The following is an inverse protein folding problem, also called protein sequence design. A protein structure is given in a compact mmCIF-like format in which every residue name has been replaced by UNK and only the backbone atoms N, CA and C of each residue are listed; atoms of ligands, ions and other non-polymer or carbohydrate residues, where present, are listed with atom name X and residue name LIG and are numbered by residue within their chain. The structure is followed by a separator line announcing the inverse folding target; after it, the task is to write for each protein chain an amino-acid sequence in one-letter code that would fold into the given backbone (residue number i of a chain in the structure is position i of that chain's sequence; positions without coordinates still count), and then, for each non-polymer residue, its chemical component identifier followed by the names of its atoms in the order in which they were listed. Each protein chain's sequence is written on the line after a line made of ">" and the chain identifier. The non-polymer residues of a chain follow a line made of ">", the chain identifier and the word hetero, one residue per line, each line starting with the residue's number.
data_IF_127642670429
#
_entry.id   IF_127642670429
#
_cell.length_a   1.000
_cell.length_b   1.000
_cell.length_c   1.000
_cell.angle_alpha   90.00
_cell.angle_beta   90.00
_cell.angle_gamma   90.00
#
_symmetry.space_group_name_H-M   'P 1'
#
loop_
_entity.id
_entity.type
_entity.pdbx_description
1 polymer ?
#
# COMPACT_ATOMS: atom_id res chain seq x y z
N UNK A 1 -8.73 -22.78 11.15
CA UNK A 1 -9.57 -22.06 11.82
C UNK A 1 -8.88 -20.86 11.87
N UNK A 2 -7.51 -20.17 12.21
CA UNK A 2 -6.98 -19.27 12.83
C UNK A 2 -6.49 -18.55 11.18
N UNK A 3 -5.78 -19.53 10.77
CA UNK A 3 -4.77 -18.79 9.15
C UNK A 3 -6.57 -18.43 8.20
N UNK A 4 -7.36 -18.53 8.43
CA UNK A 4 -8.38 -17.78 7.23
C UNK A 4 -8.83 -16.56 7.82
N UNK A 5 -9.23 -16.81 9.44
CA UNK A 5 -9.28 -15.21 10.26
C UNK A 5 -8.35 -14.31 10.10
N UNK A 6 -6.76 -14.66 9.92
CA UNK A 6 -6.07 -14.36 10.19
C UNK A 6 -5.49 -13.95 8.22
N UNK A 7 -5.92 -13.91 7.37
CA UNK A 7 -6.09 -14.07 5.71
C UNK A 7 -7.27 -13.14 5.63
N UNK A 8 -8.59 -12.65 6.79
CA UNK A 8 -9.71 -11.82 6.66
C UNK A 8 -9.90 -10.43 7.20
N UNK A 9 -8.19 -10.38 7.84
CA UNK A 9 -7.74 -9.13 8.49
C UNK A 9 -7.15 -8.51 7.76
N UNK A 10 -6.12 -8.92 6.79
CA UNK A 10 -4.94 -8.60 5.82
C UNK A 10 -5.36 -8.20 4.59
N UNK A 11 -6.85 -8.27 4.38
CA UNK A 11 -6.80 -8.27 2.39
C UNK A 11 -8.52 -8.32 2.62
N UNK A 12 -8.78 -6.57 2.66
CA UNK A 12 -10.64 -6.25 2.59
C UNK A 12 -10.92 -7.35 1.98
N UNK A 13 -12.05 -8.44 2.40
CA UNK A 13 -13.16 -9.14 1.72
C UNK A 13 -13.89 -8.57 0.43
N UNK A 14 -14.16 -7.42 0.64
CA UNK A 14 -14.76 -6.29 -0.48
C UNK A 14 -13.71 -6.76 -1.67
N UNK A 15 -13.10 -6.25 -1.82
CA UNK A 15 -11.53 -6.28 -2.23
C UNK A 15 -11.57 -7.64 -3.12
N UNK A 16 -11.56 -8.56 -2.46
CA UNK A 16 -11.46 -9.91 -2.92
C UNK A 16 -12.34 -10.16 -4.10
N UNK A 17 -13.89 -10.16 -3.29
CA UNK A 17 -15.14 -10.50 -4.31
C UNK A 17 -15.21 -10.01 -5.61
N UNK A 18 -15.17 -8.35 -5.03
CA UNK A 18 -15.45 -7.68 -6.56
C UNK A 18 -14.36 -7.17 -7.50
N UNK A 19 -12.96 -8.14 -7.32
CA UNK A 19 -11.87 -8.53 -8.03
C UNK A 19 -12.24 -9.64 -8.94
N UNK A 20 -12.72 -10.29 -8.04
CA UNK A 20 -13.28 -11.81 -8.56
C UNK A 20 -14.48 -11.79 -9.47
N UNK A 21 -15.25 -10.84 -9.32
CA UNK A 21 -15.64 -11.01 -10.30
C UNK A 21 -16.04 -9.86 -11.27
N UNK A 22 -15.11 -9.03 -11.03
CA UNK A 22 -14.70 -8.14 -11.94
C UNK A 22 -14.04 -9.08 -13.51
N UNK A 23 -12.78 -9.95 -13.00
CA UNK A 23 -12.36 -11.36 -13.91
C UNK A 23 -13.37 -11.95 -14.18
N UNK A 24 -14.77 -12.52 -13.96
CA UNK A 24 -15.89 -12.95 -14.07
C UNK A 24 -16.24 -12.39 -15.59
N UNK A 25 -16.52 -10.91 -15.33
CA UNK A 25 -17.14 -10.44 -16.54
C UNK A 25 -16.25 -10.22 -17.49
N UNK A 26 -14.72 -10.30 -17.50
CA UNK A 26 -13.47 -9.62 -17.95
C UNK A 26 -13.86 -11.22 -18.82
N UNK A 27 -13.44 -12.25 -18.62
CA UNK A 27 -13.32 -13.02 -19.08
C UNK A 27 -14.03 -13.55 -20.72
N UNK A 28 -15.39 -12.55 -20.82
CA UNK A 28 -16.00 -12.99 -22.10
C UNK A 28 -16.09 -11.35 -22.70
N UNK A 29 -15.87 -10.73 -22.28
CA UNK A 29 -15.57 -9.18 -23.28
C UNK A 29 -14.05 -8.63 -23.06
N UNK A 30 -12.91 -9.18 -22.70
CA UNK A 30 -11.42 -8.92 -22.15
C UNK A 30 -10.66 -9.82 -21.71
N UNK A 31 -10.60 -10.84 -22.56
CA UNK A 31 -9.58 -11.97 -21.90
C UNK A 31 -8.46 -11.59 -21.57
N UNK A 32 -7.67 -11.19 -21.98
CA UNK A 32 -6.31 -10.62 -21.94
C UNK A 32 -6.23 -9.75 -20.63
N UNK A 33 -6.97 -8.48 -20.37
CA UNK A 33 -7.25 -8.28 -19.03
C UNK A 33 -7.75 -8.84 -17.92
N UNK A 34 -8.52 -10.27 -17.94
CA UNK A 34 -9.05 -11.19 -16.95
C UNK A 34 -7.74 -11.89 -16.71
N UNK A 35 -7.19 -12.64 -17.40
CA UNK A 35 -5.93 -13.07 -17.16
C UNK A 35 -5.20 -12.23 -16.47
N UNK A 36 -5.17 -10.99 -16.48
CA UNK A 36 -3.74 -10.28 -15.96
C UNK A 36 -3.90 -10.13 -14.54
N UNK A 37 -5.40 -9.64 -14.53
CA UNK A 37 -6.22 -9.40 -13.25
C UNK A 37 -5.88 -10.88 -12.76
N UNK A 38 -5.99 -11.79 -13.04
CA UNK A 38 -5.95 -12.95 -11.85
C UNK A 38 -4.88 -13.33 -12.34
N UNK A 39 -3.68 -13.23 -12.47
CA UNK A 39 -2.03 -13.52 -12.51
C UNK A 39 -1.75 -11.89 -11.27
N UNK A 40 -2.34 -11.02 -11.43
CA UNK A 40 -2.04 -10.11 -10.04
C UNK A 40 -2.64 -10.17 -8.93
N UNK A 41 -3.64 -10.76 -8.78
CA UNK A 41 -4.36 -11.24 -8.02
C UNK A 41 -3.72 -12.33 -7.27
N UNK A 42 -3.48 -13.17 -7.78
CA UNK A 42 -2.54 -14.31 -7.34
C UNK A 42 -1.40 -13.71 -7.03
N UNK A 43 -0.32 -13.08 -7.37
CA UNK A 43 0.94 -12.29 -6.81
C UNK A 43 0.39 -11.62 -5.42
N UNK A 44 -0.66 -10.17 -5.31
CA UNK A 44 -1.07 -10.60 -4.63
C UNK A 44 -1.05 -11.23 -2.65
N UNK A 45 -2.22 -11.80 -3.56
CA UNK A 45 -2.46 -13.22 -2.49
C UNK A 45 -1.32 -13.72 -1.86
N UNK A 46 -0.50 -14.39 -2.57
CA UNK A 46 0.65 -15.27 -2.21
C UNK A 46 1.80 -14.43 -1.42
N UNK A 47 1.98 -12.66 -1.91
CA UNK A 47 3.00 -11.95 -1.34
C UNK A 47 2.52 -11.64 0.02
N UNK A 48 1.31 -11.29 0.15
CA UNK A 48 0.49 -11.00 1.76
C UNK A 48 0.33 -12.16 2.33
N UNK A 49 0.13 -13.14 2.25
CA UNK A 49 0.11 -14.41 2.78
C UNK A 49 2.13 -14.77 3.43
N UNK A 50 2.64 -14.82 2.35
CA UNK A 50 4.04 -14.97 2.96
C UNK A 50 4.15 -14.18 3.71
N UNK A 51 4.41 -12.89 3.74
CA UNK A 51 4.84 -11.59 4.68
C UNK A 51 4.11 -11.22 6.02
N UNK A 52 2.68 -11.58 5.83
CA UNK A 52 2.00 -12.05 6.93
C UNK A 52 2.71 -12.76 8.06
N UNK A 53 3.62 -14.11 7.77
CA UNK A 53 4.35 -14.79 8.69
C UNK A 53 6.11 -14.21 9.00
N UNK A 54 6.27 -12.98 8.35
CA UNK A 54 7.14 -13.13 8.14
C UNK A 54 7.50 -11.28 9.18
N UNK A 55 8.62 -11.30 10.21
CA UNK A 55 9.13 -10.09 10.77
C UNK A 55 9.60 -9.07 9.62
N UNK A 56 10.13 -9.15 8.49
CA UNK A 56 10.75 -8.12 7.73
C UNK A 56 10.55 -8.58 6.22
N UNK A 57 10.20 -7.60 5.29
CA UNK A 57 10.87 -7.63 3.83
C UNK A 57 11.53 -6.70 3.53
N UNK A 58 11.87 -7.39 1.87
CA UNK A 58 12.95 -6.25 1.29
C UNK A 58 11.51 -5.16 0.90
N UNK A 59 11.82 -3.61 0.92
CA UNK A 59 11.32 -2.68 0.54
C UNK A 59 11.19 -2.71 -1.18
N UNK A 60 11.56 -3.38 -1.92
CA UNK A 60 11.12 -3.85 -3.30
C UNK A 60 9.95 -4.45 -3.51
N UNK A 61 10.06 -5.43 -2.24
CA UNK A 61 9.13 -6.49 -2.19
C UNK A 61 7.89 -6.05 -1.92
N UNK A 62 7.69 -4.69 -0.84
CA UNK A 62 6.43 -4.10 -0.50
C UNK A 62 6.30 -3.74 -1.52
N UNK A 63 6.81 -2.93 -2.64
CA UNK A 63 6.62 -1.88 -3.82
C UNK A 63 5.83 -3.37 -4.91
N UNK A 64 6.46 -4.45 -4.89
CA UNK A 64 6.02 -5.29 -5.89
C UNK A 64 4.54 -5.69 -5.42
N UNK A 65 4.46 -6.09 -4.07
CA UNK A 65 2.93 -5.89 -3.58
C UNK A 65 1.77 -4.74 -4.03
N UNK A 66 2.15 -3.11 -3.88
CA UNK A 66 1.89 -2.10 -4.26
C UNK A 66 1.35 -2.26 -5.62
N UNK A 67 2.62 -2.58 -6.40
CA UNK A 67 1.86 -2.80 -8.09
C UNK A 67 1.22 -3.88 -8.47
N UNK A 68 1.31 -4.79 -7.77
CA UNK A 68 -0.02 -5.91 -8.06
C UNK A 68 -1.00 -5.25 -7.61
N UNK A 69 -1.72 -4.90 -6.68
CA UNK A 69 -2.37 -3.65 -5.94
C UNK A 69 -3.45 -2.77 -7.25
N UNK A 70 -2.22 -1.91 -7.46
CA UNK A 70 -2.32 -0.40 -8.40
C UNK A 70 -2.57 -1.47 -9.91
N UNK A 71 -1.87 -2.26 -10.09
CA UNK A 71 -2.58 -2.93 -11.29
C UNK A 71 -3.90 -3.59 -11.51
N UNK A 72 -4.26 -4.07 -10.79
CA UNK A 72 -6.06 -4.90 -10.41
C UNK A 72 -6.94 -3.37 -10.60
N UNK A 73 -6.25 -2.60 -9.88
CA UNK A 73 -7.23 -0.99 -9.44
C UNK A 73 -7.16 -0.36 -11.03
N UNK A 74 -6.03 -0.35 -11.79
CA UNK A 74 -5.93 0.26 -12.95
C UNK A 74 -6.76 -0.75 -14.12
N UNK A 75 -6.84 -2.02 -13.56
CA UNK A 75 -7.67 -2.67 -14.80
C UNK A 75 -9.65 -2.15 -14.52
N UNK A 76 -9.57 -1.79 -13.19
CA UNK A 76 -11.05 -1.86 -12.71
C UNK A 76 -11.05 -0.60 -13.15
N UNK A 77 -10.79 0.58 -12.72
CA UNK A 77 -10.83 1.93 -13.09
C UNK A 77 -10.35 2.74 -13.98
N UNK A 78 -10.10 1.51 -15.09
CA UNK A 78 -9.47 2.34 -16.73
C UNK A 78 -8.60 3.31 -16.39
N UNK A 79 -9.44 4.39 -17.13
CA UNK A 79 -8.62 5.76 -17.73
C UNK A 79 -8.69 6.84 -16.32
N UNK A 80 -9.44 6.42 -15.56
CA UNK A 80 -9.81 6.99 -14.19
C UNK A 80 -8.45 6.73 -13.00
N UNK A 81 -7.67 5.74 -13.21
CA UNK A 81 -6.23 5.51 -12.25
C UNK A 81 -5.26 5.69 -13.31
N UNK A 82 -4.17 6.48 -13.18
CA UNK A 82 -3.06 6.26 -13.08
C UNK A 82 -2.28 6.10 -12.20
N UNK A 83 -1.02 5.89 -12.18
CA UNK A 83 0.42 5.29 -11.24
C UNK A 83 1.52 5.20 -11.32
N UNK A 84 2.51 5.55 -10.30
CA UNK A 84 3.88 5.48 -11.29
C UNK A 84 4.40 5.21 -9.75
N UNK A 85 5.54 3.81 -9.68
CA UNK A 85 6.36 3.85 -8.74
C UNK A 85 7.93 4.27 -9.28
N UNK A 86 8.06 4.81 -8.34
CA UNK A 86 9.68 5.09 -8.55
C UNK A 86 10.40 5.03 -7.05
N UNK A 87 11.30 4.01 -7.47
CA UNK A 87 12.37 3.90 -6.47
C UNK A 87 14.01 4.08 -6.77
N UNK A 88 14.14 5.01 -5.71
CA UNK A 88 15.51 5.78 -5.53
C UNK A 88 16.24 5.28 -4.58
N UNK A 89 16.22 4.14 -4.19
CA UNK A 89 17.01 3.63 -3.11
C UNK A 89 18.27 2.50 -3.76
N UNK A 90 19.43 3.00 -3.09
CA UNK A 90 20.87 2.50 -3.70
C UNK A 90 21.25 0.80 -2.88
N UNK A 91 20.28 0.39 -2.64
CA UNK A 91 20.01 -1.17 -2.43
C UNK A 91 19.16 -1.90 -1.99
N UNK A 92 19.29 -3.25 -1.36
CA UNK A 92 18.33 -3.99 -0.56
C UNK A 92 17.95 -3.37 0.74
N UNK A 93 16.97 -2.86 0.72
CA UNK A 93 16.31 -2.20 2.47
C UNK A 93 15.49 -3.10 3.12
N UNK A 94 15.70 -3.65 4.14
CA UNK A 94 14.64 -4.47 4.77
C UNK A 94 13.45 -3.93 5.74
N UNK A 95 12.45 -3.49 5.49
CA UNK A 95 11.61 -3.01 6.15
C UNK A 95 10.37 -4.18 7.05
N UNK A 96 9.73 -3.47 8.21
CA UNK A 96 8.31 -4.17 8.41
C UNK A 96 7.51 -4.42 7.41
N UNK A 97 6.66 -5.67 7.11
CA UNK A 97 5.93 -5.71 5.78
C UNK A 97 4.92 -4.66 6.05
N UNK A 98 3.84 -5.00 5.30
CA UNK A 98 2.41 -4.01 4.97
C UNK A 98 2.58 -2.79 5.59
N UNK A 99 3.76 -2.15 5.08
CA UNK A 99 3.60 -0.26 6.00
C UNK A 99 3.07 0.67 4.59
N UNK A 100 3.32 -0.01 3.44
CA UNK A 100 3.21 0.72 2.22
C UNK A 100 1.76 0.58 1.31
N UNK A 101 1.78 -0.47 1.41
CA UNK A 101 0.15 -1.63 1.25
C UNK A 101 -1.01 -0.65 1.61
N UNK A 102 -1.79 -0.26 3.19
CA UNK A 102 -2.40 0.52 3.27
C UNK A 102 -2.56 2.22 2.74
N UNK A 103 -1.11 2.63 3.09
CA UNK A 103 -1.10 4.16 2.43
C UNK A 103 -2.05 4.16 0.87
N UNK A 104 -1.43 3.23 -0.05
CA UNK A 104 -1.73 3.36 -0.99
C UNK A 104 -3.45 2.91 -1.11
N UNK A 105 -3.99 1.83 -0.56
CA UNK A 105 -5.27 1.70 -0.46
C UNK A 105 -6.02 2.51 -0.11
N UNK A 106 -5.61 3.65 1.46
CA UNK A 106 -6.08 5.11 1.10
C UNK A 106 -6.29 5.54 -0.04
N UNK A 107 -5.31 5.90 -0.56
CA UNK A 107 -5.59 7.03 -1.95
C UNK A 107 -6.34 6.39 -2.77
N UNK A 108 -6.57 5.23 -3.26
CA UNK A 108 -7.14 5.10 -4.19
C UNK A 108 -8.61 5.19 -3.64
N UNK A 109 -8.75 4.79 -2.61
CA UNK A 109 -10.28 4.28 -1.88
C UNK A 109 -10.86 5.69 -1.43
N UNK A 110 -10.12 6.29 -0.94
CA UNK A 110 -10.35 8.12 -0.58
C UNK A 110 -9.88 8.67 -1.49
N UNK A 111 -8.88 8.76 -1.99
CA UNK A 111 -8.50 9.46 -3.15
C UNK A 111 -9.16 9.88 -4.29
N UNK A 112 -9.15 8.52 -5.11
CA UNK A 112 -9.49 8.10 -6.38
C UNK A 112 -10.69 7.92 -6.92
N UNK A 113 -11.19 6.89 -6.55
CA UNK A 113 -12.50 6.23 -6.65
C UNK A 113 -14.03 6.87 -5.99
N UNK A 114 -13.88 7.74 -5.35
CA UNK A 114 -14.54 9.05 -5.14
C UNK A 114 -14.77 10.31 -6.66
N UNK A 115 -13.23 10.36 -6.53
CA UNK A 115 -13.23 11.20 -7.73
C UNK A 115 -14.01 10.62 -9.50
N UNK A 116 -15.02 11.69 -9.58
CA UNK A 116 -15.48 11.35 -11.07
C UNK A 116 -14.41 11.30 -12.08
N UNK A 117 -13.27 12.56 -12.19
CA UNK A 117 -12.11 12.23 -13.47
C UNK A 117 -11.38 11.34 -12.91
N UNK A 118 -11.24 10.54 -11.59
CA UNK A 118 -10.32 9.94 -11.19
C UNK A 118 -8.64 10.82 -11.23
N UNK A 119 -7.54 10.28 -11.02
CA UNK A 119 -6.11 10.95 -10.70
C UNK A 119 -5.18 10.05 -10.58
N UNK A 120 -4.09 10.55 -10.16
CA UNK A 120 -2.82 9.53 -10.12
C UNK A 120 -2.27 9.38 -9.15
N UNK A 121 -1.80 8.39 -8.46
CA UNK A 121 -0.87 8.33 -7.47
C UNK A 121 0.15 7.72 -7.82
N UNK A 122 1.31 8.14 -7.13
CA UNK A 122 2.71 8.39 -7.30
C UNK A 122 3.46 8.06 -5.61
N UNK A 123 3.70 6.74 -5.72
CA UNK A 123 5.01 6.04 -5.21
C UNK A 123 6.17 6.51 -4.93
N UNK A 124 6.72 7.47 -4.02
CA UNK A 124 8.56 7.69 -4.14
C UNK A 124 8.85 7.12 -3.04
N UNK A 125 10.29 6.63 -2.96
CA UNK A 125 10.97 5.99 -2.60
C UNK A 125 12.38 7.12 -2.00
N UNK A 126 12.93 7.82 -1.38
CA UNK A 126 14.30 8.34 -1.38
C UNK A 126 14.81 8.38 0.49
N UNK A 127 15.79 8.06 -0.16
CA UNK A 127 16.67 7.59 1.32
C UNK A 127 17.92 8.81 0.99
N UNK A 128 18.15 8.86 2.23
CA UNK A 128 19.48 9.97 2.65
C UNK A 128 20.26 9.06 3.52
N UNK A 129 21.45 9.82 4.48
CA UNK A 129 22.55 9.12 5.05
C UNK A 129 21.73 8.57 6.51
N UNK A 130 20.60 9.24 6.89
CA UNK A 130 20.34 9.52 8.28
C UNK A 130 18.27 8.47 8.15
N UNK A 131 17.70 8.84 6.59
CA UNK A 131 16.43 8.52 7.02
C UNK A 131 16.36 7.67 5.89
N UNK A 132 15.09 6.70 5.80
CA UNK A 132 14.17 6.35 4.56
C UNK A 132 13.20 7.55 4.62
N UNK A 133 12.47 7.77 3.64
CA UNK A 133 11.32 8.00 3.39
C UNK A 133 10.60 7.41 2.19
N UNK A 134 9.21 7.22 2.32
CA UNK A 134 8.45 6.34 1.33
C UNK A 134 7.23 7.68 1.03
N UNK A 135 6.72 8.03 0.18
CA UNK A 135 5.50 9.21 0.06
C UNK A 135 4.49 8.39 -0.67
N UNK A 136 3.61 8.29 -0.80
CA UNK A 136 2.24 8.52 -1.54
C UNK A 136 1.65 9.30 -1.42
N UNK A 137 1.53 9.48 -2.38
CA UNK A 137 0.92 10.99 -3.59
C UNK A 137 -0.30 10.62 -4.31
N UNK A 138 -1.30 11.00 -3.76
CA UNK A 138 -2.64 11.33 -4.90
C UNK A 138 -2.87 12.70 -5.37
N UNK A 139 -3.50 12.68 -6.49
CA UNK A 139 -4.29 13.74 -6.56
C UNK A 139 -5.63 14.12 -6.68
N UNK A 140 -6.01 13.28 -5.97
CA UNK A 140 -7.46 13.06 -5.61
C UNK A 140 -8.48 14.14 -5.19
N UNK A 141 -9.75 13.46 -4.80
CA UNK A 141 -10.74 15.19 -3.59
C UNK A 141 -10.00 15.42 -3.16
N UNK A 142 -8.85 15.06 -2.43
CA UNK A 142 -8.19 15.72 -0.99
C UNK A 142 -9.00 15.28 0.52
N UNK A 143 -9.02 15.57 1.29
CA UNK A 143 -9.33 15.73 2.65
C UNK A 143 -10.91 16.01 2.35
N UNK A 144 -11.71 15.54 2.58
CA UNK A 144 -13.31 15.66 2.54
C UNK A 144 -13.67 16.48 3.90
N UNK A 145 -14.15 17.17 3.90
CA UNK A 145 -15.13 17.74 5.32
C UNK A 145 -16.52 17.26 6.03
N UNK A 146 -16.34 16.20 5.62
CA UNK A 146 -17.84 15.04 5.40
C UNK A 146 -16.74 14.66 6.68
N UNK A 147 -17.61 14.26 7.93
CA UNK A 147 -17.45 13.04 8.78
C UNK A 147 -17.89 11.63 8.45
N UNK A 148 -16.76 10.85 7.16
CA UNK A 148 -16.87 9.85 6.30
C UNK A 148 -16.75 8.53 7.43
N UNK A 149 -17.75 7.81 7.13
CA UNK A 149 -18.08 6.42 8.42
C UNK A 149 -16.81 5.91 8.95
N UNK A 150 -17.12 5.29 10.41
CA UNK A 150 -16.55 4.75 11.31
C UNK A 150 -15.19 3.85 10.01
N UNK A 151 -14.60 4.08 9.50
CA UNK A 151 -13.42 3.35 8.79
C UNK A 151 -12.21 3.99 7.96
N UNK A 152 -12.22 5.38 8.14
CA UNK A 152 -11.35 6.36 7.79
C UNK A 152 -10.22 6.42 8.36
N UNK A 153 -9.90 5.88 9.91
CA UNK A 153 -8.78 6.18 10.69
C UNK A 153 -8.12 4.75 11.18
N UNK A 154 -8.64 3.92 11.17
CA UNK A 154 -8.09 2.57 11.55
C UNK A 154 -6.99 2.04 10.84
N UNK A 155 -7.29 2.48 9.45
CA UNK A 155 -5.74 1.68 9.13
C UNK A 155 -4.66 2.64 9.25
N UNK A 156 -4.55 3.70 8.78
CA UNK A 156 -3.62 4.76 9.13
C UNK A 156 -3.03 4.59 10.67
N UNK A 157 -4.35 4.52 11.56
CA UNK A 157 -3.81 4.72 13.11
C UNK A 157 -2.91 3.52 13.17
N UNK A 158 -3.28 2.40 13.15
CA UNK A 158 -2.45 0.76 13.06
C UNK A 158 -1.56 0.65 12.52
N UNK A 159 -1.01 1.68 11.36
CA UNK A 159 0.09 1.95 11.28
C UNK A 159 1.07 2.86 11.90
N UNK A 160 0.44 4.19 12.37
CA UNK A 160 1.03 4.71 13.41
C UNK A 160 1.49 4.03 14.74
N UNK A 161 0.61 3.16 15.23
CA UNK A 161 1.07 2.47 16.59
C UNK A 161 1.61 1.68 16.14
N UNK A 162 1.71 0.68 15.07
CA UNK A 162 2.65 -0.10 14.52
C UNK A 162 4.21 0.60 14.55
N UNK A 163 4.70 1.72 14.14
CA UNK A 163 5.80 2.56 14.01
C UNK A 163 6.07 2.55 14.77
N UNK A 164 5.16 3.45 15.81
CA UNK A 164 5.58 3.89 17.71
C UNK A 164 6.21 2.97 18.39
N UNK A 165 5.41 1.59 18.34
CA UNK A 165 6.03 0.15 18.44
C UNK A 165 7.42 -0.53 18.59
N UNK A 166 7.35 -0.30 17.19
CA UNK A 166 8.60 -0.98 16.35
C UNK A 166 10.18 0.64 16.39
N UNK A 167 9.80 1.45 16.19
CA UNK A 167 10.59 2.55 16.18
C UNK A 167 10.86 3.62 17.08
N UNK A 168 9.22 3.75 17.96
CA UNK A 168 9.46 4.91 18.89
C UNK A 168 9.15 6.14 18.47
N UNK A 169 10.08 7.06 18.47
CA UNK A 169 10.62 9.01 17.96
C UNK A 169 10.56 8.66 16.36
N UNK A 170 11.67 7.36 15.80
CA UNK A 170 12.29 7.57 15.42
C UNK A 170 11.71 6.99 13.55
N UNK A 171 10.39 7.14 14.08
CA UNK A 171 9.62 6.80 12.82
C UNK A 171 8.29 7.68 12.50
N UNK A 172 7.91 8.06 11.74
CA UNK A 172 6.55 8.87 11.79
C UNK A 172 6.12 8.73 10.67
N UNK A 173 4.65 9.00 10.94
CA UNK A 173 3.40 9.08 9.38
C UNK A 173 3.09 10.28 9.29
N UNK A 174 2.60 11.79 8.61
CA UNK A 174 2.50 12.21 7.89
C UNK A 174 1.67 12.52 6.88
N UNK A 175 0.47 12.99 7.40
CA UNK A 175 -0.60 12.99 5.95
C UNK A 175 -0.70 15.13 6.44
N UNK A 176 -0.72 15.16 4.68
CA UNK A 176 -0.27 16.36 4.55
C UNK A 176 -1.36 16.75 2.91
N UNK A 177 -2.27 18.18 2.81
CA UNK A 177 -2.85 18.41 1.60
C UNK A 177 -1.92 18.35 0.38
N UNK A 178 -2.09 17.79 -0.98
CA UNK A 178 -1.41 18.15 -2.05
C UNK A 178 -1.70 19.22 -2.47
N UNK A 179 -1.00 20.21 -3.10
CA UNK A 179 -0.88 21.66 -3.80
C UNK A 179 -1.72 21.28 -5.28
N UNK A 180 -1.66 19.65 -5.76
CA UNK A 180 -2.24 19.44 -7.00
C UNK A 180 -3.88 19.07 -7.12
N UNK A 181 -4.43 19.30 -5.26
CA UNK A 181 -5.16 18.15 -4.77
C UNK A 181 -4.86 16.89 -4.68
N UNK A 182 -5.74 16.61 -3.54
CA UNK A 182 -5.54 14.91 -2.91
C UNK A 182 -4.99 15.00 -1.93
N UNK A 183 -3.98 13.91 -1.21
CA UNK A 183 -3.08 13.70 -0.16
C UNK A 183 -2.15 13.04 -0.03
N UNK A 184 -0.70 14.00 0.25
CA UNK A 184 0.48 13.21 0.35
C UNK A 184 0.37 12.78 2.07
N UNK A 185 0.78 11.52 1.94
CA UNK A 185 0.89 9.97 3.05
C UNK A 185 2.40 10.20 2.94
N UNK A 186 3.71 10.41 4.43
CA UNK A 186 4.53 10.24 4.16
C UNK A 186 5.19 9.68 5.84
N UNK A 187 5.89 8.41 5.12
CA UNK A 187 6.38 7.45 5.88
C UNK A 187 7.61 8.15 6.02
N UNK A 188 8.44 7.96 7.22
CA UNK A 188 9.60 8.20 7.36
C UNK A 188 10.42 7.34 8.75
N UNK A 189 11.53 6.66 8.47
CA UNK A 189 11.73 6.04 9.34
C UNK A 189 13.41 6.38 9.18
N UNK A 190 13.86 6.64 10.68
CA UNK A 190 15.51 6.60 10.88
C UNK A 190 16.51 4.88 10.43
N UNK A 191 17.36 5.43 9.13
CA UNK A 191 18.27 4.10 8.90
C UNK A 191 18.58 3.17 9.71
N UNK A 192 19.25 3.79 11.06
CA UNK A 192 19.93 3.13 12.03
C UNK A 192 18.77 2.45 12.89
N UNK A 193 17.90 2.69 12.58
CA UNK A 193 16.59 1.78 13.01
C UNK A 193 16.26 0.51 12.58
N UNK A 194 16.52 0.95 11.25
CA UNK A 194 16.20 -0.26 10.36
C UNK A 194 17.37 -1.37 10.32
N UNK A 195 18.50 -0.97 10.50
CA UNK A 195 19.72 -1.58 10.96
C UNK A 195 19.34 -2.36 12.02
N UNK A 196 19.19 -2.09 13.28
CA UNK A 196 18.65 -2.60 14.52
C UNK A 196 18.03 -3.28 14.09
N UNK A 197 16.85 -3.25 13.48
CA UNK A 197 15.60 -4.02 13.38
C UNK A 197 16.38 -5.86 12.70
N UNK A 198 17.16 -5.12 11.59
CA UNK A 198 17.52 -6.68 11.28
C UNK A 198 18.94 -7.14 11.98
N UNK A 199 19.74 -6.47 12.67
CA UNK A 199 20.60 -7.15 14.01
C UNK A 199 19.59 -8.11 15.18
N UNK A 200 18.49 -7.26 15.40
CA UNK A 200 18.07 -8.07 16.51
C UNK A 200 17.50 -9.14 15.88
N UNK A 201 17.04 -9.54 14.73
CA UNK A 201 16.50 -10.82 14.04
C UNK A 201 17.60 -11.84 13.77
N UNK A 202 18.78 -11.65 13.40
CA UNK A 202 19.61 -12.33 13.07
C UNK A 202 20.37 -13.17 14.30
N UNK A 203 19.98 -12.64 15.90
CA UNK A 203 20.66 -13.02 16.61
C UNK A 203 19.13 -14.01 17.78
N UNK A 204 18.49 -14.09 17.53
CA UNK A 204 17.34 -15.28 17.60
C UNK A 204 16.44 -16.58 16.45
#
# INVERSE_FOLDING_TARGET
>A
LSQLKQLQSQIEPHFLFNTLANISVLIDSDAPNAKLMLEKLTELLRGTLQRSRQYNTTLRGELDLVDAYLAIQKIRLGERLNYEISDHCLGDLNIPPLLVQPLVENAVQHGIEPSSVGGKITVEVAENQDSVTISVIDNGIGFSDTPSHAGQGIGLDNIRHRLTTLFGQHASLNLKENASGGVIAQLSVQRRSLEKLEENMDAN
#
